data_IF_897260840174
#
_entry.id   IF_897260840174
#
_cell.length_a   1.000
_cell.length_b   1.000
_cell.length_c   1.000
_cell.angle_alpha   90.00
_cell.angle_beta   90.00
_cell.angle_gamma   90.00
#
_symmetry.space_group_name_H-M   'P 1'
#
loop_
_entity.id
_entity.type
_entity.pdbx_description
1 polymer ?
#
# COMPACT_ATOMS: atom_id res chain seq x y z
N UNK A 1 5.41 -1.99 -11.18
CA UNK A 1 6.71 -0.94 -12.03
C UNK A 1 6.77 0.17 -11.02
N UNK A 2 7.53 1.04 -11.30
CA UNK A 2 7.68 2.79 -10.60
C UNK A 2 6.15 3.50 -10.74
N UNK A 3 5.85 4.03 -9.65
CA UNK A 3 5.42 5.11 -9.87
C UNK A 3 5.61 6.41 -11.02
N UNK A 4 4.35 7.10 -11.63
CA UNK A 4 4.56 8.19 -12.70
C UNK A 4 4.57 9.48 -12.17
N UNK A 5 3.20 9.29 -11.22
CA UNK A 5 2.37 10.07 -10.76
C UNK A 5 1.68 10.46 -10.26
N UNK A 6 1.37 10.74 -8.90
CA UNK A 6 0.17 10.84 -7.54
C UNK A 6 -0.24 12.37 -7.41
N UNK A 7 -1.31 11.83 -7.28
CA UNK A 7 -2.18 12.98 -6.25
C UNK A 7 -2.93 12.37 -5.25
N UNK A 8 -2.52 13.57 -3.79
CA UNK A 8 -3.79 13.27 -2.40
C UNK A 8 -4.14 14.01 -2.10
N UNK A 9 -4.53 13.76 -1.00
CA UNK A 9 -5.66 14.60 0.03
C UNK A 9 -5.85 13.58 1.45
N UNK A 10 -5.78 14.52 2.19
CA UNK A 10 -5.14 13.93 3.45
C UNK A 10 -5.07 15.14 4.50
N UNK A 11 -4.90 14.39 5.55
CA UNK A 11 -4.73 15.47 7.44
C UNK A 11 -5.02 15.20 8.10
N UNK A 12 -5.04 15.93 9.97
CA UNK A 12 -5.50 15.21 10.87
C UNK A 12 -6.61 16.29 10.98
N UNK A 13 -8.24 15.20 10.95
CA UNK A 13 -8.92 15.75 10.31
C UNK A 13 -10.61 15.34 12.19
N UNK A 14 -9.69 15.00 12.58
CA UNK A 14 -10.23 14.08 14.16
C UNK A 14 -9.75 14.63 15.50
N UNK A 15 -10.96 14.50 16.66
CA UNK A 15 -9.98 14.78 17.66
C UNK A 15 -9.09 13.69 18.39
N UNK A 16 -8.41 12.81 17.52
CA UNK A 16 -7.49 11.57 17.90
C UNK A 16 -5.80 12.58 18.28
N UNK A 17 -5.93 12.07 19.76
CA UNK A 17 -4.37 13.11 20.62
C UNK A 17 -3.19 12.62 19.24
N UNK A 18 -2.88 13.72 18.56
CA UNK A 18 -1.39 12.97 18.03
C UNK A 18 -1.22 14.16 16.55
N UNK A 19 0.11 14.46 16.45
CA UNK A 19 0.29 15.70 15.23
C UNK A 19 0.59 14.63 14.01
N UNK A 20 0.34 13.37 13.76
CA UNK A 20 0.38 12.75 12.97
C UNK A 20 -1.34 13.27 11.77
N UNK A 21 -1.24 12.88 10.55
CA UNK A 21 -2.85 12.76 9.87
C UNK A 21 -3.42 11.72 10.14
N UNK A 22 -4.89 11.67 9.92
CA UNK A 22 -5.42 10.61 10.38
C UNK A 22 -6.59 9.83 9.27
N UNK A 23 -6.49 10.45 8.48
CA UNK A 23 -6.91 10.54 6.66
C UNK A 23 -6.55 10.95 5.70
N UNK A 24 -5.94 9.51 5.30
CA UNK A 24 -5.05 9.90 3.98
C UNK A 24 -5.61 9.20 2.35
N UNK A 25 -5.75 9.48 1.31
CA UNK A 25 -5.99 9.46 0.15
C UNK A 25 -5.06 9.47 -1.16
N UNK A 26 -4.83 8.23 -2.27
CA UNK A 26 -3.66 8.70 -2.85
C UNK A 26 -4.78 8.44 -4.46
N UNK A 27 -4.06 8.89 -5.14
CA UNK A 27 -4.50 8.27 -6.46
C UNK A 27 -3.22 8.57 -7.19
N UNK A 28 -2.74 7.12 -7.82
CA UNK A 28 -1.41 6.71 -8.48
C UNK A 28 -1.48 6.71 -10.01
N UNK A 29 -0.64 6.87 -10.67
CA UNK A 29 -0.56 6.33 -12.16
C UNK A 29 0.62 5.70 -11.87
N UNK A 30 1.24 4.13 -12.09
CA UNK A 30 1.70 3.34 -12.24
C UNK A 30 2.28 2.98 -14.12
N UNK A 31 3.31 2.36 -13.71
CA UNK A 31 4.01 2.51 -15.05
C UNK A 31 3.02 1.45 -15.64
N UNK A 32 3.04 0.28 -15.14
CA UNK A 32 2.04 -1.08 -15.26
C UNK A 32 0.57 -1.09 -14.63
N UNK A 33 0.05 -0.41 -14.36
CA UNK A 33 -1.16 -0.02 -13.50
C UNK A 33 -1.54 1.30 -13.88
N UNK A 34 -2.01 1.33 -14.55
CA UNK A 34 -2.86 2.91 -15.45
C UNK A 34 -3.91 3.95 -14.07
N UNK A 35 -4.02 2.88 -12.83
CA UNK A 35 -4.68 3.73 -11.80
C UNK A 35 -4.95 2.89 -10.59
N UNK A 36 -4.14 3.69 -9.72
CA UNK A 36 -4.04 2.80 -8.14
C UNK A 36 -4.64 3.62 -7.36
N UNK A 37 -5.56 3.22 -6.47
CA UNK A 37 -6.48 4.16 -5.17
C UNK A 37 -5.69 3.80 -4.05
N UNK A 38 -5.60 4.30 -3.46
CA UNK A 38 -5.24 4.01 -1.61
C UNK A 38 -5.21 5.11 -0.85
N UNK A 39 -6.49 4.38 0.39
CA UNK A 39 -6.91 4.57 1.46
C UNK A 39 -6.43 4.27 2.79
N UNK A 40 -6.09 5.54 3.34
CA UNK A 40 -4.91 5.05 4.69
C UNK A 40 -6.55 5.83 5.69
N UNK A 41 -6.66 5.76 7.01
CA UNK A 41 -7.59 6.34 7.96
C UNK A 41 -7.12 4.91 9.50
N UNK A 42 -7.30 6.24 10.48
CA UNK A 42 -7.28 5.31 11.46
C UNK A 42 -8.94 6.31 12.47
N UNK A 43 -9.88 6.31 11.38
CA UNK A 43 -11.11 6.55 11.56
C UNK A 43 -12.25 5.43 11.61
N UNK A 44 -11.52 4.45 11.17
CA UNK A 44 -12.57 2.87 10.54
C UNK A 44 -13.02 2.62 12.34
N UNK A 45 -14.17 2.02 12.48
CA UNK A 45 -14.08 1.34 13.68
C UNK A 45 -14.22 -0.06 14.01
N UNK A 46 -13.81 -0.56 12.83
CA UNK A 46 -13.37 -2.21 12.41
C UNK A 46 -12.18 -1.68 11.41
N UNK A 47 -11.00 -2.84 11.98
CA UNK A 47 -9.74 -2.87 11.36
C UNK A 47 -9.89 -3.46 10.14
N UNK A 48 -9.86 -2.72 8.67
CA UNK A 48 -9.56 -2.76 7.69
C UNK A 48 -8.42 -3.33 6.71
N UNK A 49 -7.63 -4.23 6.13
CA UNK A 49 -6.87 -4.48 4.95
C UNK A 49 -6.94 -4.96 3.69
N UNK A 50 -7.58 -4.27 2.81
CA UNK A 50 -7.63 -5.22 1.64
C UNK A 50 -7.26 -4.69 0.65
N UNK A 51 -7.14 -5.72 -0.51
CA UNK A 51 -6.49 -5.00 -1.61
C UNK A 51 -7.44 -5.83 -2.94
N UNK A 52 -7.70 -4.71 -3.57
CA UNK A 52 -8.62 -5.17 -4.79
C UNK A 52 -7.59 -4.84 -6.34
N UNK A 53 -7.47 -5.88 -6.77
CA UNK A 53 -6.60 -5.78 -8.28
C UNK A 53 -7.78 -6.36 -9.04
N UNK A 54 -8.23 -5.63 -10.39
CA UNK A 54 -8.21 -5.66 -11.41
C UNK A 54 -7.67 -5.74 -12.93
N UNK A 55 -7.98 -6.97 -13.38
CA UNK A 55 -7.15 -6.87 -14.57
C UNK A 55 -7.75 -7.02 -16.01
N UNK A 56 -7.69 -7.63 -17.26
CA UNK A 56 -8.39 -7.89 -18.28
C UNK A 56 -9.10 -9.38 -17.99
N UNK A 57 -8.87 -10.02 -17.22
CA UNK A 57 -9.31 -11.24 -17.28
C UNK A 57 -10.05 -11.52 -16.13
N UNK A 58 -9.02 -11.12 -15.18
CA UNK A 58 -10.06 -11.17 -13.19
C UNK A 58 -9.75 -10.63 -12.69
N UNK A 59 -10.71 -10.30 -11.49
CA UNK A 59 -10.46 -9.66 -10.08
C UNK A 59 -10.51 -10.72 -9.09
N UNK A 60 -9.18 -9.90 -8.65
CA UNK A 60 -8.25 -10.41 -7.44
C UNK A 60 -8.89 -9.65 -6.22
N UNK A 61 -9.49 -10.66 -4.83
CA UNK A 61 -9.07 -9.69 -3.69
C UNK A 61 -8.65 -10.46 -2.19
N UNK A 62 -7.55 -9.46 -1.85
CA UNK A 62 -6.95 -10.03 -0.82
C UNK A 62 -7.97 -9.14 0.56
N UNK A 63 -8.26 -9.97 1.61
CA UNK A 63 -8.33 -9.51 2.71
C UNK A 63 -7.25 -9.66 3.99
N UNK A 64 -6.52 -8.89 4.16
CA UNK A 64 -4.73 -9.22 5.31
C UNK A 64 -5.68 -9.37 6.64
N UNK A 65 -6.73 -8.90 6.96
CA UNK A 65 -6.88 -9.06 8.24
C UNK A 65 -7.90 -10.44 8.37
N UNK A 66 -8.59 -10.96 8.00
CA UNK A 66 -9.41 -12.25 7.67
C UNK A 66 -8.18 -13.35 6.92
N UNK A 67 -7.23 -12.96 6.51
CA UNK A 67 -6.05 -13.88 5.74
C UNK A 67 -7.06 -14.82 4.48
N UNK A 68 -7.74 -13.88 3.74
CA UNK A 68 -8.34 -14.39 3.18
C UNK A 68 -8.10 -13.74 1.33
N UNK A 69 -8.27 -14.76 0.21
CA UNK A 69 -7.82 -14.48 -1.11
C UNK A 69 -9.31 -15.12 -1.73
N UNK A 70 -9.89 -14.35 -2.99
CA UNK A 70 -10.72 -14.75 -3.82
C UNK A 70 -10.50 -14.28 -4.88
N UNK A 71 -10.78 -14.61 -5.93
CA UNK A 71 -10.63 -14.56 -7.61
C UNK A 71 -11.98 -14.94 -7.95
N UNK A 72 -12.35 -14.09 -8.62
CA UNK A 72 -13.87 -13.49 -9.60
C UNK A 72 -14.93 -14.37 -8.47
N UNK A 73 -15.74 -14.72 -8.52
CA UNK A 73 -16.96 -15.79 -8.21
C UNK A 73 -15.93 -17.01 -7.61
N UNK A 74 -15.25 -17.37 -7.54
CA UNK A 74 -14.32 -19.04 -7.12
C UNK A 74 -14.85 -18.58 -5.65
N UNK A 75 -14.74 -19.88 -4.79
CA UNK A 75 -14.95 -20.04 -2.75
C UNK A 75 -13.41 -19.12 -2.45
N UNK A 76 -13.75 -18.86 -1.56
CA UNK A 76 -12.54 -17.98 -1.04
C UNK A 76 -11.76 -19.05 -0.62
N UNK A 77 -10.12 -18.67 -0.41
CA UNK A 77 -9.30 -19.37 -0.23
C UNK A 77 -8.78 -18.68 1.34
N UNK A 78 -8.66 -19.37 2.35
CA UNK A 78 -8.56 -19.14 3.63
C UNK A 78 -7.12 -19.64 4.04
N UNK A 79 -6.16 -18.62 4.73
CA UNK A 79 -4.91 -18.97 4.72
C UNK A 79 -4.71 -18.95 6.37
N UNK A 80 -4.40 -20.21 6.87
CA UNK A 80 -3.55 -20.37 8.30
C UNK A 80 -2.44 -19.76 8.09
N UNK A 81 -2.63 -18.82 9.37
CA UNK A 81 -0.63 -17.76 9.51
C UNK A 81 -1.09 -17.71 10.83
N UNK A 82 0.04 -18.45 11.22
CA UNK A 82 0.25 -17.87 12.97
C UNK A 82 0.77 -16.51 12.89
N UNK A 83 0.39 -16.12 14.55
CA UNK A 83 0.54 -14.73 14.55
C UNK A 83 2.16 -13.82 14.27
N UNK A 84 2.68 -15.05 14.55
CA UNK A 84 4.50 -14.10 14.34
C UNK A 84 5.45 -15.01 13.07
N UNK A 85 4.34 -15.58 12.34
CA UNK A 85 5.04 -16.70 11.21
C UNK A 85 5.64 -15.67 10.32
N UNK A 86 5.05 -14.61 9.91
CA UNK A 86 5.75 -13.73 8.74
C UNK A 86 7.12 -12.67 9.22
N UNK A 87 7.08 -12.17 10.22
CA UNK A 87 8.16 -12.31 11.48
C UNK A 87 9.28 -13.00 10.81
N UNK A 88 9.26 -14.36 11.39
CA UNK A 88 10.12 -15.40 10.95
C UNK A 88 10.26 -16.15 9.91
N UNK A 89 9.65 -15.52 8.93
CA UNK A 89 9.61 -15.46 7.49
C UNK A 89 10.90 -14.67 7.07
N UNK A 90 10.29 -13.56 7.33
CA UNK A 90 11.18 -12.11 7.27
C UNK A 90 12.82 -12.50 7.46
N UNK A 91 13.01 -12.80 8.82
CA UNK A 91 14.22 -12.73 9.28
C UNK A 91 14.57 -14.22 8.63
N UNK A 92 14.08 -15.20 8.76
CA UNK A 92 14.85 -16.50 7.96
C UNK A 92 14.94 -16.24 6.44
N UNK A 93 14.57 -15.20 5.37
CA UNK A 93 14.97 -15.00 4.41
C UNK A 93 15.95 -14.14 4.15
N UNK A 94 15.80 -13.09 5.05
CA UNK A 94 17.39 -12.14 5.28
C UNK A 94 18.89 -12.84 5.66
N UNK A 95 18.47 -13.86 6.89
CA UNK A 95 19.88 -14.62 6.88
C UNK A 95 20.04 -16.20 5.93
N UNK A 96 19.12 -16.67 5.32
CA UNK A 96 19.29 -17.63 4.05
C UNK A 96 19.33 -17.48 3.13
N UNK A 97 18.56 -16.23 2.84
CA UNK A 97 18.38 -15.98 1.63
C UNK A 97 18.52 -14.78 1.09
N UNK A 98 19.52 -14.40 1.65
CA UNK A 98 19.93 -12.62 1.44
C UNK A 98 18.79 -11.77 1.12
N UNK A 99 17.87 -11.61 1.74
CA UNK A 99 16.64 -10.74 1.88
C UNK A 99 16.38 -10.58 0.34
N UNK A 100 15.81 -11.85 -0.09
CA UNK A 100 14.90 -11.88 -1.88
C UNK A 100 13.65 -11.87 -1.16
N UNK A 101 12.52 -11.60 -0.30
CA UNK A 101 11.70 -11.49 -0.17
C UNK A 101 11.18 -10.02 0.61
N UNK A 102 12.35 -9.48 1.06
CA UNK A 102 12.59 -8.08 2.20
C UNK A 102 12.55 -6.94 1.11
N UNK A 103 12.69 -5.96 1.22
CA UNK A 103 12.35 -4.79 0.34
C UNK A 103 13.88 -4.55 0.38
N UNK A 104 14.67 -3.82 -0.78
CA UNK A 104 15.51 -3.62 -0.98
C UNK A 104 15.79 -2.04 -0.44
N UNK A 105 16.79 -1.62 -0.55
CA UNK A 105 17.16 -0.23 0.48
C UNK A 105 16.34 0.74 -0.96
N UNK A 106 16.88 0.41 -2.31
CA UNK A 106 16.38 1.62 -3.53
C UNK A 106 14.88 1.87 -3.49
N UNK A 107 14.06 0.45 -3.64
CA UNK A 107 12.71 0.36 -3.20
C UNK A 107 12.29 0.80 -2.01
N UNK A 108 13.08 1.22 -0.81
CA UNK A 108 12.59 1.76 0.30
C UNK A 108 12.66 3.26 0.23
N UNK A 109 13.19 4.04 -0.50
CA UNK A 109 13.77 5.17 -0.87
C UNK A 109 12.77 5.42 -1.57
N UNK A 110 12.31 4.88 -2.76
CA UNK A 110 11.24 5.03 -4.24
C UNK A 110 10.11 4.90 -2.88
N UNK A 111 9.68 4.45 -1.64
CA UNK A 111 8.67 4.43 -0.89
C UNK A 111 8.53 5.43 -0.30
N UNK A 112 9.53 6.28 0.27
CA UNK A 112 10.39 7.38 0.88
C UNK A 112 9.63 8.77 -0.11
N UNK A 113 10.48 8.51 -1.18
CA UNK A 113 9.90 9.74 -2.52
C UNK A 113 8.45 9.44 -2.48
N UNK A 114 7.90 8.61 -2.66
CA UNK A 114 6.17 8.95 -2.96
C UNK A 114 5.95 9.38 -1.86
N UNK A 115 6.36 9.22 -0.38
CA UNK A 115 5.32 10.27 0.81
C UNK A 115 5.28 10.95 0.73
N UNK A 116 7.02 11.34 0.16
CA UNK A 116 7.05 12.91 0.36
C UNK A 116 6.33 13.64 -0.59
N UNK A 117 6.65 13.41 -2.09
CA UNK A 117 5.40 13.80 -3.08
C UNK A 117 3.72 13.62 -3.07
N UNK A 118 3.13 12.72 -1.97
CA UNK A 118 1.83 12.81 -1.54
C UNK A 118 1.46 13.71 -0.63
N UNK A 119 2.09 14.00 0.45
CA UNK A 119 2.24 15.16 1.51
C UNK A 119 2.06 16.52 0.55
N UNK A 120 3.31 16.88 -0.42
CA UNK A 120 3.41 17.77 -1.21
C UNK A 120 2.10 18.24 -2.00
N UNK A 121 1.76 16.69 -3.08
CA UNK A 121 0.49 16.54 -3.32
C UNK A 121 -0.84 17.64 -2.61
N UNK A 122 -1.33 16.95 -1.86
CA UNK A 122 -1.99 17.13 -0.04
C UNK A 122 -1.93 18.47 0.11
N UNK A 123 -0.74 19.26 -0.06
CA UNK A 123 -0.67 20.81 1.10
C UNK A 123 -0.74 21.41 -0.30
N UNK A 124 -0.13 20.83 -1.92
CA UNK A 124 -0.27 21.93 -2.98
C UNK A 124 -1.79 21.97 -3.82
N UNK A 125 -2.45 21.10 -3.48
CA UNK A 125 -3.52 20.46 -4.24
C UNK A 125 -3.01 20.12 -5.98
N UNK A 126 -2.08 19.44 -6.03
CA UNK A 126 -1.80 19.17 -7.10
C UNK A 126 -1.24 17.70 -7.37
N UNK A 127 -0.69 17.45 -9.05
CA UNK A 127 -0.47 16.20 -9.32
C UNK A 127 1.03 16.22 -8.95
N UNK A 128 1.82 15.25 -8.39
CA UNK A 128 3.16 15.42 -8.21
C UNK A 128 3.60 14.05 -9.29
N UNK A 129 4.71 14.74 -10.29
CA UNK A 129 5.65 13.37 -10.72
C UNK A 129 6.50 13.05 -10.15
N UNK A 130 6.80 11.98 -10.51
CA UNK A 130 8.14 10.76 -10.14
C UNK A 130 9.33 11.68 -10.65
N UNK A 131 10.24 12.37 -9.50
CA UNK A 131 11.96 13.15 -10.82
C UNK A 131 12.39 11.98 -10.83
N UNK A 132 12.63 10.83 -10.09
CA UNK A 132 13.26 9.58 -10.14
C UNK A 132 13.29 9.09 -11.80
N UNK A 133 12.15 9.79 -12.56
CA UNK A 133 12.41 8.82 -14.14
C UNK A 133 12.60 9.51 -14.97
N UNK A 134 13.37 10.73 -14.96
CA UNK A 134 14.25 11.68 -15.69
C UNK A 134 15.69 11.29 -16.49
#
# INVERSE_FOLDING_TARGET
>A
GPWQALTASGGHYSSLAGDSDDVFCLLLKMERCAAVSLQMNYLDRSGRREVLINTDKHTYRLDLMKKEYKRDQEPDTLFSIERDETYRTQHTDMLKNHGKLCCSLPEGLDVLRMIDAAEKSAKAESWQKNQALR
#
